data_IF_097695479108
#
_entry.id   IF_097695479108
#
_cell.length_a   1.000
_cell.length_b   1.000
_cell.length_c   1.000
_cell.angle_alpha   90.00
_cell.angle_beta   90.00
_cell.angle_gamma   90.00
#
_symmetry.space_group_name_H-M   'P 1'
#
loop_
_entity.id
_entity.type
_entity.pdbx_description
1 polymer ?
#
# COMPACT_ATOMS: atom_id res chain seq x y z
N UNK A 1 -7.33 16.37 0.52
CA UNK A 1 -6.13 16.68 1.71
C UNK A 1 -5.28 18.43 1.03
N UNK A 2 -4.80 18.40 0.21
CA UNK A 2 -4.14 19.52 -0.20
C UNK A 2 -4.65 20.72 -0.40
N UNK A 3 -6.50 20.78 -0.91
CA UNK A 3 -7.03 21.68 -1.60
C UNK A 3 -7.53 22.14 0.02
N UNK A 4 -8.46 21.72 1.24
CA UNK A 4 -8.48 22.27 2.31
C UNK A 4 -7.21 22.99 3.15
N UNK A 5 -6.23 22.57 2.95
CA UNK A 5 -5.07 22.99 3.76
C UNK A 5 -4.84 24.93 3.13
N UNK A 6 -4.66 24.34 1.56
CA UNK A 6 -4.36 25.61 0.55
C UNK A 6 -5.85 26.41 0.82
N UNK A 7 -7.04 26.23 1.08
CA UNK A 7 -8.19 26.76 1.30
C UNK A 7 -8.25 27.63 2.91
N UNK A 8 -7.65 26.96 3.54
CA UNK A 8 -7.45 27.25 5.12
C UNK A 8 -6.41 28.21 4.94
N UNK A 9 -5.22 28.11 4.38
CA UNK A 9 -4.25 28.85 4.27
C UNK A 9 -4.28 30.31 3.39
N UNK A 10 -5.02 30.24 2.49
CA UNK A 10 -6.08 31.14 1.57
C UNK A 10 -6.79 32.45 2.40
N UNK A 11 -7.36 31.34 3.40
CA UNK A 11 -9.08 32.18 4.52
C UNK A 11 -7.83 32.85 5.21
N UNK A 12 -6.92 32.63 6.38
CA UNK A 12 -6.36 32.67 7.00
C UNK A 12 -5.32 33.78 6.93
N UNK A 13 -4.20 33.99 5.40
CA UNK A 13 -3.52 34.74 5.01
C UNK A 13 -4.37 35.72 4.20
N UNK A 14 -5.07 36.01 3.87
CA UNK A 14 -6.31 36.71 3.19
C UNK A 14 -5.88 36.89 2.20
N UNK A 15 -5.01 35.65 1.53
CA UNK A 15 -5.06 35.91 -0.04
C UNK A 15 -5.44 36.21 -0.91
N UNK A 16 -5.61 37.31 -2.27
CA UNK A 16 -6.23 37.09 -3.17
C UNK A 16 -6.94 36.23 -3.53
N UNK A 17 -8.25 35.53 -4.13
CA UNK A 17 -8.33 34.48 -4.64
C UNK A 17 -7.40 34.23 -5.70
N UNK A 18 -7.12 35.39 -6.52
CA UNK A 18 -6.36 35.68 -7.86
C UNK A 18 -4.90 34.91 -8.06
N UNK A 19 -4.09 35.40 -6.50
CA UNK A 19 -3.11 34.93 -6.29
C UNK A 19 -2.80 33.43 -5.95
N UNK A 20 -3.73 32.97 -5.27
CA UNK A 20 -4.31 31.49 -5.19
C UNK A 20 -4.17 30.70 -6.38
N UNK A 21 -4.74 31.00 -7.51
CA UNK A 21 -5.43 30.37 -8.45
C UNK A 21 -3.99 30.44 -9.46
N UNK A 22 -3.30 31.82 -9.37
CA UNK A 22 -2.28 31.62 -10.03
C UNK A 22 -0.89 31.01 -9.82
N UNK A 23 -0.79 30.66 -8.39
CA UNK A 23 0.15 30.00 -7.75
C UNK A 23 -0.26 28.51 -8.29
N UNK A 24 -1.24 28.18 -7.50
CA UNK A 24 -2.10 26.52 -8.37
C UNK A 24 -2.15 26.41 -9.84
N UNK A 25 -2.19 27.14 -10.43
CA UNK A 25 -1.97 27.03 -12.38
C UNK A 25 -0.65 26.87 -12.44
N UNK A 26 0.21 27.92 -11.79
CA UNK A 26 1.74 27.74 -12.00
C UNK A 26 2.31 26.67 -11.51
N UNK A 27 1.88 25.84 -10.42
CA UNK A 27 2.23 24.66 -9.85
C UNK A 27 1.78 23.33 -10.39
N UNK A 28 0.01 23.30 -11.39
CA UNK A 28 -0.63 22.47 -11.43
C UNK A 28 -0.33 22.02 -13.42
N UNK A 29 0.05 23.07 -13.71
CA UNK A 29 0.32 23.02 -14.92
C UNK A 29 1.18 22.40 -15.80
N UNK A 30 2.64 22.23 -14.83
CA UNK A 30 3.41 21.34 -15.14
C UNK A 30 3.58 19.75 -15.15
N UNK A 31 2.28 19.58 -13.71
CA UNK A 31 1.96 18.19 -13.81
C UNK A 31 0.93 18.15 -15.01
N UNK A 32 -0.03 18.67 -15.15
CA UNK A 32 -0.98 18.44 -15.93
C UNK A 32 -0.59 17.98 -17.21
N UNK A 33 0.20 18.94 -18.03
CA UNK A 33 1.20 18.89 -18.48
C UNK A 33 2.09 17.05 -19.02
N UNK A 34 2.75 17.17 -17.73
CA UNK A 34 3.51 15.70 -17.49
C UNK A 34 2.53 14.22 -17.84
N UNK A 35 1.13 14.63 -16.71
CA UNK A 35 0.36 13.42 -16.59
C UNK A 35 -0.34 13.02 -17.96
N UNK A 36 -0.80 14.67 -18.50
CA UNK A 36 -1.39 14.78 -20.05
C UNK A 36 -0.54 13.82 -21.12
N UNK A 37 0.89 14.05 -21.28
CA UNK A 37 1.83 13.13 -22.10
C UNK A 37 1.56 11.49 -21.99
N UNK A 38 2.10 11.36 -20.55
CA UNK A 38 2.04 10.11 -19.71
C UNK A 38 0.95 9.11 -20.05
N UNK A 39 -0.77 9.81 -19.67
CA UNK A 39 -1.96 9.26 -19.93
C UNK A 39 -2.00 9.19 -21.84
N UNK A 40 -1.59 9.82 -22.71
CA UNK A 40 -1.55 9.56 -24.02
C UNK A 40 -0.31 8.45 -24.48
N UNK A 41 0.74 8.79 -24.06
CA UNK A 41 1.24 7.63 -24.11
C UNK A 41 1.06 6.50 -23.92
N UNK A 42 0.68 6.10 -22.73
CA UNK A 42 0.01 4.85 -22.45
C UNK A 42 -1.29 4.79 -22.22
N UNK A 43 -2.30 4.87 -23.30
CA UNK A 43 -3.66 5.11 -23.57
C UNK A 43 -4.08 3.59 -24.24
N UNK A 44 -3.43 3.21 -24.03
CA UNK A 44 -3.98 1.60 -25.03
C UNK A 44 -3.59 0.70 -23.69
N UNK A 45 -2.90 1.05 -22.92
CA UNK A 45 -2.44 0.28 -21.55
C UNK A 45 -3.61 0.83 -20.32
N UNK A 46 -4.07 2.15 -20.08
CA UNK A 46 -4.89 2.35 -19.66
C UNK A 46 -6.15 1.99 -19.93
N UNK A 47 -6.87 1.86 -21.40
CA UNK A 47 -7.90 1.13 -22.04
C UNK A 47 -8.27 -0.28 -21.68
N UNK A 48 -7.19 -1.03 -21.62
CA UNK A 48 -7.00 -1.96 -21.08
C UNK A 48 -7.33 -2.62 -19.55
N UNK A 49 -6.43 -1.85 -18.68
CA UNK A 49 -6.64 -1.93 -17.49
C UNK A 49 -7.83 -1.29 -17.49
N UNK A 50 -8.83 -0.22 -17.51
CA UNK A 50 -9.80 0.22 -17.35
C UNK A 50 -10.96 -0.65 -18.17
N UNK A 51 -11.07 -1.65 -19.15
CA UNK A 51 -11.91 -2.68 -19.64
C UNK A 51 -11.86 -3.65 -17.83
N UNK A 52 -10.79 -3.84 -17.74
CA UNK A 52 -10.54 -5.31 -16.86
C UNK A 52 -11.81 -4.58 -15.39
N UNK A 53 -12.55 -5.85 -14.70
CA UNK A 53 -13.19 -6.28 -13.41
C UNK A 53 -12.27 -5.06 -12.80
N UNK A 54 -11.06 -5.77 -11.89
CA UNK A 54 -10.12 -4.92 -11.21
C UNK A 54 -9.37 -4.63 -11.95
N UNK A 55 -8.18 -3.68 -11.61
CA UNK A 55 -8.90 -2.56 -10.98
C UNK A 55 -9.80 -1.44 -11.97
N UNK A 56 -9.96 -1.54 -12.98
CA UNK A 56 -10.78 -1.13 -13.74
C UNK A 56 -12.49 -0.33 -14.11
N UNK A 57 -13.07 -1.81 -13.46
CA UNK A 57 -14.32 -1.41 -12.93
C UNK A 57 -14.28 -1.30 -11.45
N UNK A 58 -13.73 -1.48 -10.93
CA UNK A 58 -13.68 -1.31 -9.35
C UNK A 58 -14.18 -0.43 -9.07
N UNK A 59 -15.34 -0.41 -7.97
CA UNK A 59 -15.76 0.50 -7.33
C UNK A 59 -15.61 -0.23 -5.55
N UNK A 60 -14.33 0.59 -4.82
CA UNK A 60 -14.62 0.80 -3.39
C UNK A 60 -15.68 1.58 -2.82
N UNK A 61 -16.45 0.90 -1.80
CA UNK A 61 -17.29 1.40 -0.61
C UNK A 61 -16.21 1.80 0.61
N UNK A 62 -16.85 3.00 1.58
CA UNK A 62 -16.39 2.89 2.58
C UNK A 62 -16.65 1.87 3.78
N UNK A 63 -15.60 2.05 4.72
CA UNK A 63 -15.70 0.82 5.58
C UNK A 63 -15.07 -0.43 5.74
N UNK A 64 -14.26 -0.58 4.63
CA UNK A 64 -12.77 -1.29 4.70
C UNK A 64 -12.15 -1.28 5.22
N UNK A 65 -11.83 -0.20 6.20
CA UNK A 65 -10.60 -0.23 7.36
C UNK A 65 -11.00 -1.22 8.73
N UNK A 66 -9.93 -1.43 9.60
CA UNK A 66 -10.12 -1.76 10.60
C UNK A 66 -9.30 -0.96 11.14
N UNK A 67 -10.12 -0.93 13.03
CA UNK A 67 -9.60 -0.30 14.06
C UNK A 67 -8.20 -0.58 14.31
N UNK A 68 -7.67 -2.08 14.21
CA UNK A 68 -6.60 -2.55 14.08
C UNK A 68 -5.43 -2.18 12.95
N UNK A 69 -6.29 -1.65 11.67
CA UNK A 69 -5.31 -0.85 10.72
C UNK A 69 -4.37 -0.03 11.27
N UNK A 70 -5.98 1.14 11.78
CA UNK A 70 -5.36 2.34 11.99
C UNK A 70 -4.67 2.57 13.63
N UNK A 71 -4.93 1.58 14.24
CA UNK A 71 -4.18 1.58 15.70
C UNK A 71 -2.94 0.65 15.61
N UNK A 72 -2.57 0.02 14.51
CA UNK A 72 -0.91 -0.79 13.89
C UNK A 72 -0.27 0.22 14.22
N UNK A 73 -0.56 1.12 13.64
CA UNK A 73 0.69 2.37 13.01
C UNK A 73 2.02 2.30 13.31
N UNK A 74 2.18 2.25 15.38
CA UNK A 74 3.40 2.04 16.26
C UNK A 74 4.17 1.23 15.65
N UNK A 75 3.63 -0.61 15.56
CA UNK A 75 4.54 -1.47 15.14
C UNK A 75 5.17 -1.26 13.12
N UNK A 76 3.92 -0.22 12.21
CA UNK A 76 4.50 -0.65 11.24
C UNK A 76 5.94 -0.30 10.83
N UNK A 77 6.92 0.05 11.47
CA UNK A 77 8.57 0.12 10.96
C UNK A 77 9.14 -0.30 11.52
N UNK A 78 8.36 -1.46 12.22
CA UNK A 78 8.85 -3.37 12.63
C UNK A 78 8.58 -4.08 12.04
N UNK A 79 7.24 -3.81 11.24
CA UNK A 79 6.73 -4.77 10.44
C UNK A 79 7.34 -4.54 8.86
N UNK A 80 7.82 -4.13 8.67
CA UNK A 80 8.90 -3.85 7.27
C UNK A 80 10.16 -4.62 7.63
N UNK A 81 10.70 -4.52 8.44
CA UNK A 81 11.97 -4.97 8.80
C UNK A 81 11.84 -6.80 8.41
N UNK A 82 10.46 -7.14 9.23
CA UNK A 82 10.48 -8.25 9.24
C UNK A 82 9.17 -9.22 8.61
N UNK A 83 9.34 -8.98 7.10
CA UNK A 83 8.06 -9.24 6.47
C UNK A 83 7.60 -10.69 6.44
N UNK A 84 8.28 -11.53 7.27
CA UNK A 84 7.71 -12.86 7.74
C UNK A 84 7.07 -12.64 8.82
N UNK A 85 6.87 -11.18 9.71
CA UNK A 85 6.03 -11.20 10.89
C UNK A 85 4.43 -10.26 10.48
N UNK A 86 4.25 -10.11 9.45
CA UNK A 86 3.31 -9.84 8.97
C UNK A 86 2.31 -11.05 8.31
N UNK A 87 1.50 -11.85 9.21
CA UNK A 87 1.00 -12.70 9.57
C UNK A 87 -0.61 -12.34 9.94
N UNK A 88 -1.27 -11.41 9.40
CA UNK A 88 -2.60 -10.96 9.00
C UNK A 88 -3.46 -11.83 8.67
N UNK A 89 -3.96 -13.26 9.27
CA UNK A 89 -4.80 -14.09 9.08
C UNK A 89 -4.97 -15.08 9.76
N UNK A 90 -6.05 -15.61 10.60
CA UNK A 90 -7.05 -16.63 11.23
C UNK A 90 -6.31 -18.16 10.28
N UNK A 91 -5.12 -18.49 10.48
CA UNK A 91 -5.33 -20.42 10.03
C UNK A 91 -4.36 -20.20 8.39
N UNK A 92 -4.92 -19.39 7.61
CA UNK A 92 -4.57 -19.37 6.30
C UNK A 92 -2.59 -19.47 6.02
N UNK A 93 -2.79 -20.13 5.69
CA UNK A 93 -0.97 -21.07 5.77
C UNK A 93 -0.37 -19.74 4.80
N UNK A 94 0.48 -18.40 4.69
CA UNK A 94 0.53 -17.70 3.16
C UNK A 94 1.19 -16.83 4.30
N UNK A 95 2.80 -16.62 3.85
CA UNK A 95 3.73 -15.57 3.57
C UNK A 95 3.69 -14.37 3.01
N UNK A 96 1.97 -13.71 2.66
CA UNK A 96 1.89 -12.75 1.22
C UNK A 96 1.07 -12.18 1.76
N UNK A 97 1.54 -11.29 2.96
CA UNK A 97 0.56 -10.03 2.91
C UNK A 97 1.81 -9.43 2.37
N UNK A 98 1.73 -8.47 1.04
CA UNK A 98 2.02 -7.37 0.38
C UNK A 98 2.46 -6.05 1.54
N UNK A 99 3.55 -5.71 1.98
CA UNK A 99 3.90 -4.44 2.23
C UNK A 99 3.31 -3.45 2.23
N UNK A 100 2.64 -2.88 0.76
CA UNK A 100 1.52 -2.15 0.80
C UNK A 100 0.32 -1.94 1.19
N UNK A 101 -0.17 -3.55 1.73
CA UNK A 101 -1.17 -3.49 2.38
C UNK A 101 -1.24 -2.64 4.38
N UNK A 102 0.26 -3.78 4.55
CA UNK A 102 0.14 -2.98 6.00
C UNK A 102 0.92 -1.51 6.08
N UNK A 103 0.92 -0.70 4.82
CA UNK A 103 1.56 0.49 4.46
C UNK A 103 0.48 1.27 5.11
N UNK A 104 0.32 1.51 6.55
CA UNK A 104 -0.24 2.73 7.64
C UNK A 104 0.56 3.99 7.62
N UNK A 105 0.52 5.04 7.31
CA UNK A 105 1.67 6.34 8.23
C UNK A 105 1.21 5.95 9.56
N UNK A 106 2.28 6.15 10.03
CA UNK A 106 2.06 6.12 11.33
C UNK A 106 1.40 7.53 12.10
N UNK A 107 0.10 7.29 12.89
CA UNK A 107 -0.80 8.38 12.84
C UNK A 107 -0.95 7.91 14.69
N UNK A 108 -0.54 8.40 15.55
CA UNK A 108 -0.46 7.85 17.05
C UNK A 108 -1.98 8.67 17.10
N UNK A 109 -3.42 7.77 17.00
CA UNK A 109 -4.68 7.94 17.61
C UNK A 109 -5.05 8.87 18.69
N UNK A 110 -3.92 8.60 19.66
CA UNK A 110 -4.51 9.59 20.67
C UNK A 110 -3.71 10.88 20.82
N UNK A 111 -2.56 10.80 19.86
CA UNK A 111 -2.40 12.42 19.58
C UNK A 111 -2.65 13.07 19.03
N UNK A 112 -3.50 12.26 17.81
CA UNK A 112 -4.46 13.13 16.97
C UNK A 112 -5.82 13.78 17.66
N UNK A 113 -6.59 12.92 18.37
CA UNK A 113 -7.46 13.17 18.68
C UNK A 113 -7.07 14.13 20.11
N UNK A 114 -5.92 14.14 20.68
CA UNK A 114 -5.30 15.60 21.37
C UNK A 114 -5.53 16.63 20.55
N UNK A 115 -4.76 16.58 19.50
CA UNK A 115 -4.93 18.21 18.40
C UNK A 115 -6.13 18.18 18.14
N UNK A 116 -7.41 17.41 17.93
CA UNK A 116 -8.62 17.99 17.56
C UNK A 116 -9.20 18.78 19.06
N UNK A 117 -8.88 18.22 20.48
CA UNK A 117 -9.37 18.83 21.46
C UNK A 117 -9.00 20.07 21.96
N UNK A 118 -7.58 20.30 21.48
CA UNK A 118 -6.77 21.53 21.43
C UNK A 118 -7.32 22.27 20.68
N UNK A 119 -7.67 21.99 19.27
CA UNK A 119 -8.35 23.01 18.67
C UNK A 119 -9.52 23.46 18.69
N UNK A 120 -10.36 22.32 19.09
CA UNK A 120 -11.97 22.43 19.46
C UNK A 120 -11.75 23.62 20.60
N UNK A 121 -10.41 23.39 21.69
CA UNK A 121 -10.90 24.27 22.88
C UNK A 121 -10.31 25.53 22.80
N UNK A 122 -9.81 25.65 21.49
CA UNK A 122 -8.94 27.00 21.40
C UNK A 122 -9.79 27.96 20.66
N UNK A 123 -10.85 26.90 19.77
CA UNK A 123 -12.28 27.73 19.40
C UNK A 123 -13.37 28.46 20.26
N UNK A 124 -13.36 27.19 21.36
CA UNK A 124 -14.74 27.69 22.42
C UNK A 124 -14.22 28.70 23.12
N UNK A 125 -12.64 28.84 23.61
CA UNK A 125 -11.90 30.00 24.44
C UNK A 125 -12.22 31.37 23.78
N UNK A 126 -12.16 31.22 22.38
CA UNK A 126 -12.45 32.24 21.60
C UNK A 126 -14.13 32.89 21.25
N UNK A 127 -14.70 31.82 21.12
CA UNK A 127 -15.86 32.08 21.13
C UNK A 127 -16.35 33.26 22.16
N UNK A 128 -15.67 32.67 23.76
CA UNK A 128 -16.38 33.07 25.34
C UNK A 128 -15.57 34.34 25.76
N UNK A 129 -14.40 34.53 24.79
CA UNK A 129 -13.61 35.87 25.05
C UNK A 129 -14.39 36.95 24.57
N UNK A 130 -15.29 36.71 23.28
CA UNK A 130 -16.17 37.61 22.38
C UNK A 130 -17.13 38.12 23.19
N UNK A 131 -17.81 36.78 23.58
CA UNK A 131 -19.08 37.03 24.03
C UNK A 131 -19.00 37.55 25.58
N UNK A 132 -17.81 38.01 26.59
CA UNK A 132 -17.87 38.36 27.80
C UNK A 132 -17.94 39.95 27.59
N UNK A 133 -17.43 40.67 26.36
CA UNK A 133 -17.31 41.71 26.01
C UNK A 133 -15.64 42.03 26.61
N UNK A 134 -15.01 41.82 27.03
CA UNK A 134 -13.39 41.83 26.80
C UNK A 134 -12.60 42.57 25.84
N UNK A 135 -13.60 42.48 24.57
CA UNK A 135 -13.27 42.97 23.60
C UNK A 135 -13.24 44.57 23.17
N UNK A 136 -13.63 45.62 24.41
CA UNK A 136 -13.63 46.98 24.17
C UNK A 136 -12.39 47.41 24.46
N UNK A 137 -11.32 46.40 24.67
CA UNK A 137 -9.55 46.96 24.44
C UNK A 137 -9.96 47.76 23.58
N UNK A 138 -9.31 49.23 23.70
CA UNK A 138 -8.97 50.19 22.08
C UNK A 138 -8.16 49.27 21.09
N UNK A 139 -8.39 49.49 20.04
CA UNK A 139 -7.94 49.05 18.58
C UNK A 139 -6.48 48.98 18.65
N UNK A 140 -5.46 49.35 19.70
CA UNK A 140 -3.84 49.15 19.84
C UNK A 140 -3.65 48.55 18.92
N UNK A 141 -3.21 47.98 17.92
CA UNK A 141 -2.61 47.27 17.01
C UNK A 141 -3.59 45.48 17.39
N UNK A 142 -3.74 45.40 16.00
CA UNK A 142 -4.20 43.58 15.90
C UNK A 142 -2.58 43.34 15.96
N UNK A 143 -2.39 42.23 16.93
CA UNK A 143 -1.27 40.89 16.32
C UNK A 143 -1.70 40.27 15.46
N UNK A 144 -1.81 40.57 13.99
CA UNK A 144 -2.31 39.94 13.14
C UNK A 144 -1.97 38.15 13.45
N UNK A 145 -0.87 37.68 13.53
CA UNK A 145 -0.61 36.29 13.70
C UNK A 145 -1.62 35.29 13.91
N UNK A 146 -1.35 35.38 15.22
CA UNK A 146 -2.02 34.68 16.14
C UNK A 146 -3.48 33.33 15.67
N UNK A 147 -4.04 34.35 15.05
CA UNK A 147 -5.23 33.55 13.89
C UNK A 147 -5.33 33.40 12.75
N UNK A 148 -4.02 33.03 11.80
CA UNK A 148 -4.04 32.50 10.72
C UNK A 148 -3.21 31.46 10.69
N UNK A 149 -3.92 30.32 11.54
CA UNK A 149 -4.08 28.69 11.72
C UNK A 149 -5.21 28.03 11.85
N UNK A 150 -5.96 28.81 12.81
CA UNK A 150 -6.98 28.10 12.75
C UNK A 150 -8.23 27.04 11.47
N UNK A 151 -8.40 28.11 10.64
CA UNK A 151 -9.22 27.74 9.51
C UNK A 151 -8.35 26.73 8.61
N UNK A 152 -7.17 26.62 8.72
CA UNK A 152 -5.64 25.35 8.36
C UNK A 152 -5.99 24.88 8.81
N UNK A 153 -5.72 24.84 10.41
CA UNK A 153 -6.22 23.00 11.39
C UNK A 153 -7.57 22.74 11.00
N UNK A 154 -8.60 23.68 11.01
CA UNK A 154 -9.94 22.99 11.06
C UNK A 154 -9.62 22.62 9.83
N UNK A 155 -9.78 23.04 8.54
CA UNK A 155 -9.77 22.09 7.44
C UNK A 155 -8.94 21.28 7.27
N UNK A 156 -7.84 21.17 8.54
CA UNK A 156 -6.77 19.82 8.23
C UNK A 156 -7.55 18.70 9.05
N UNK A 157 -8.30 19.19 10.01
CA UNK A 157 -9.12 18.29 10.34
C UNK A 157 -10.41 17.57 9.99
N UNK A 158 -11.05 18.71 9.36
CA UNK A 158 -12.35 18.45 8.50
C UNK A 158 -11.93 17.19 7.42
N UNK A 159 -10.95 17.25 6.81
CA UNK A 159 -10.41 16.87 5.56
C UNK A 159 -10.15 15.43 6.01
N UNK A 160 -9.61 15.21 6.78
CA UNK A 160 -9.32 14.28 7.64
C UNK A 160 -10.39 13.16 8.49
N UNK A 161 -11.40 13.86 9.25
CA UNK A 161 -12.51 13.22 9.66
C UNK A 161 -13.28 12.36 8.18
N UNK A 162 -13.23 13.34 7.07
CA UNK A 162 -13.88 12.45 5.87
C UNK A 162 -13.14 11.57 5.39
N UNK A 163 -11.41 11.30 5.42
CA UNK A 163 -10.68 10.30 5.55
C UNK A 163 -11.37 9.75 5.99
N UNK A 164 -11.43 9.35 7.65
CA UNK A 164 -11.82 8.74 8.54
C UNK A 164 -13.03 7.97 8.12
N UNK A 165 -13.97 8.75 7.93
CA UNK A 165 -15.37 8.07 7.50
C UNK A 165 -15.47 7.33 6.80
N UNK A 166 -15.07 7.80 5.47
CA UNK A 166 -14.63 6.59 4.33
C UNK A 166 -13.81 5.33 4.78
N UNK A 167 -12.73 5.62 5.73
CA UNK A 167 -12.33 4.37 5.84
C UNK A 167 -13.08 3.26 6.70
N UNK A 168 -13.91 4.31 7.66
CA UNK A 168 -14.66 3.51 9.32
C UNK A 168 -16.39 3.11 9.09
N UNK A 169 -16.77 4.10 8.26
CA UNK A 169 -18.04 4.21 8.32
C UNK A 169 -18.27 3.22 6.56
N UNK A 170 -19.03 2.39 6.97
CA UNK A 170 -20.08 1.44 5.33
C UNK A 170 -20.81 2.59 4.72
N UNK A 171 -19.91 3.62 4.45
CA UNK A 171 -20.79 4.41 3.36
C UNK A 171 -20.77 3.79 1.78
N UNK A 172 -22.02 4.08 0.92
CA UNK A 172 -22.67 3.62 -0.09
C UNK A 172 -21.46 3.85 -1.16
N UNK A 173 -20.98 3.37 -2.47
CA UNK A 173 -20.37 4.03 -3.04
C UNK A 173 -20.56 5.37 -4.10
N UNK A 174 -22.01 5.61 -3.70
CA UNK A 174 -22.64 6.82 -4.45
C UNK A 174 -22.21 8.15 -3.31
N UNK A 175 -21.67 8.28 -1.80
CA UNK A 175 -20.85 8.60 -1.49
C UNK A 175 -19.68 8.74 -1.74
N UNK A 176 -18.87 8.27 -2.63
CA UNK A 176 -17.63 8.09 -2.75
C UNK A 176 -17.55 9.60 -3.20
N UNK A 177 -17.04 10.65 -3.11
CA UNK A 177 -16.78 12.31 -3.74
C UNK A 177 -15.67 11.46 -4.69
N UNK A 178 -16.50 11.18 -6.45
CA UNK A 178 -15.37 11.20 -7.40
C UNK A 178 -14.17 9.62 -7.09
N UNK A 179 -13.39 10.62 -7.34
CA UNK A 179 -11.99 9.57 -7.56
C UNK A 179 -11.65 8.54 -5.60
N UNK A 180 -12.78 8.99 -4.66
CA UNK A 180 -12.86 8.17 -3.71
C UNK A 180 -13.26 6.60 -3.47
N UNK A 181 -13.85 6.38 -4.63
CA UNK A 181 -14.66 5.05 -4.95
C UNK A 181 -13.34 4.12 -5.94
N UNK A 182 -12.54 4.88 -6.21
CA UNK A 182 -11.30 4.22 -6.83
C UNK A 182 -9.98 3.82 -5.93
N UNK A 183 -10.71 4.20 -4.66
CA UNK A 183 -9.84 4.24 -3.54
C UNK A 183 -9.83 3.06 -2.18
N UNK A 184 -9.39 2.14 -1.60
CA UNK A 184 -9.82 1.31 -0.92
C UNK A 184 -10.39 1.82 0.20
N UNK A 185 -10.97 1.84 1.30
CA UNK A 185 -11.07 2.44 2.57
C UNK A 185 -10.00 2.61 3.46
N UNK A 186 -9.14 1.47 3.66
CA UNK A 186 -8.34 1.25 4.40
C UNK A 186 -6.88 1.93 3.64
N UNK A 187 -7.12 2.63 2.51
CA UNK A 187 -5.59 3.14 1.98
C UNK A 187 -5.64 4.58 2.34
N UNK A 188 -6.96 5.22 2.85
CA UNK A 188 -7.21 6.20 3.17
C UNK A 188 -6.12 6.67 4.29
N UNK A 189 -5.94 5.73 5.38
CA UNK A 189 -4.89 5.85 6.40
C UNK A 189 -3.20 6.57 5.77
N UNK A 190 -2.95 6.22 4.52
CA UNK A 190 -1.99 7.03 4.50
C UNK A 190 -2.12 8.61 4.25
N UNK A 191 -3.41 8.99 4.00
CA UNK A 191 -3.50 10.43 3.55
C UNK A 191 -4.15 10.80 4.68
N UNK A 192 -4.72 10.13 6.27
CA UNK A 192 -4.81 10.55 7.42
C UNK A 192 -3.16 11.15 7.96
N UNK A 193 -2.26 10.01 8.04
CA UNK A 193 -0.91 10.02 8.47
C UNK A 193 -0.32 11.69 7.89
N UNK A 194 -0.42 11.64 6.46
CA UNK A 194 0.09 12.87 6.07
C UNK A 194 -0.66 14.20 6.79
N UNK A 195 -2.38 14.49 6.98
CA UNK A 195 -2.80 15.07 7.49
C UNK A 195 -2.37 15.31 9.14
N UNK A 196 -2.45 14.70 9.49
CA UNK A 196 -1.27 14.47 10.96
C UNK A 196 0.05 15.34 11.06
N UNK A 197 0.80 14.80 10.10
CA UNK A 197 1.91 15.33 10.36
C UNK A 197 1.80 16.94 9.83
N UNK A 198 0.77 17.39 9.07
CA UNK A 198 0.60 18.30 8.68
C UNK A 198 -0.36 19.47 9.79
N UNK A 199 -1.07 19.02 10.16
CA UNK A 199 -1.72 19.27 11.64
C UNK A 199 -0.86 19.43 12.84
N UNK A 200 0.09 18.55 13.19
CA UNK A 200 0.96 18.98 14.10
C UNK A 200 1.88 19.95 13.95
N UNK A 201 2.40 20.01 12.54
CA UNK A 201 3.16 21.44 12.43
C UNK A 201 2.44 22.50 12.33
N UNK A 202 1.28 22.87 12.04
CA UNK A 202 0.09 23.95 12.42
C UNK A 202 -0.25 24.11 13.39
N UNK A 203 0.16 23.21 14.43
CA UNK A 203 -0.10 23.35 15.58
C UNK A 203 0.51 23.75 16.93
N UNK A 204 2.06 23.05 16.53
CA UNK A 204 3.18 23.50 17.18
C UNK A 204 3.50 24.91 17.76
N UNK A 205 3.53 24.82 19.59
CA UNK A 205 3.51 25.84 20.16
C UNK A 205 2.47 27.16 19.80
N UNK A 206 1.19 26.65 19.17
CA UNK A 206 0.20 27.55 19.46
C UNK A 206 -0.63 27.46 20.22
N UNK A 207 -1.09 26.37 20.54
CA UNK A 207 -2.04 25.97 21.86
C UNK A 207 -1.11 26.05 23.45
N UNK A 208 -1.72 27.28 24.25
CA UNK A 208 -1.54 27.34 25.35
C UNK A 208 -2.30 26.45 26.22
N UNK A 209 -2.27 25.49 26.95
CA UNK A 209 -3.09 24.99 27.96
C UNK A 209 -1.99 25.41 29.35
N UNK A 210 -3.31 25.88 30.25
CA UNK A 210 -2.57 26.00 31.69
C UNK A 210 -2.36 24.62 32.17
N UNK A 211 -1.29 24.40 33.17
CA UNK A 211 -0.02 23.68 33.08
C UNK A 211 -1.06 22.21 34.20
N UNK A 212 -2.05 22.77 35.12
CA UNK A 212 -3.23 22.12 35.74
C UNK A 212 -3.95 20.88 34.41
N UNK A 213 -4.32 21.77 33.37
CA UNK A 213 -5.00 20.97 32.31
C UNK A 213 -3.80 20.06 31.61
N UNK A 214 -2.42 20.86 31.30
CA UNK A 214 -1.37 19.97 30.49
C UNK A 214 -1.49 18.56 30.90
N UNK A 215 -1.14 18.79 32.46
CA UNK A 215 -0.42 17.40 33.04
C UNK A 215 -1.55 15.95 33.22
N UNK A 216 -2.60 16.22 33.35
CA UNK A 216 -3.59 14.78 32.84
C UNK A 216 -4.01 14.86 31.55
N UNK A 217 -4.01 15.79 30.77
CA UNK A 217 -3.88 15.35 28.95
C UNK A 217 -3.14 14.72 28.57
N UNK A 218 -1.41 15.24 29.00
CA UNK A 218 -0.58 14.44 28.66
C UNK A 218 -0.19 12.96 29.00
N UNK A 219 -0.27 12.92 29.98
CA UNK A 219 -0.52 11.45 30.86
C UNK A 219 -1.07 10.30 30.57
N UNK A 220 -2.93 11.14 29.96
CA UNK A 220 -4.17 10.33 29.64
C UNK A 220 -3.58 10.08 27.87
N UNK A 221 -2.56 10.40 27.64
CA UNK A 221 -2.32 10.54 25.69
C UNK A 221 -1.25 9.89 25.69
N UNK A 222 -0.33 9.80 26.55
CA UNK A 222 1.01 8.72 27.06
C UNK A 222 -0.06 7.51 27.15
N UNK A 223 -0.60 7.19 28.14
CA UNK A 223 -1.03 5.88 28.75
C UNK A 223 -2.19 5.20 27.75
N UNK A 224 -2.56 6.18 27.03
CA UNK A 224 -3.69 5.52 25.47
C UNK A 224 -2.60 5.42 24.55
N UNK A 225 -1.65 6.28 24.39
CA UNK A 225 -0.65 5.32 23.08
C UNK A 225 -0.09 4.15 23.40
N UNK A 226 0.36 4.04 24.80
CA UNK A 226 1.08 2.96 24.94
C UNK A 226 0.21 1.92 25.15
N UNK A 227 -1.18 2.09 25.48
CA UNK A 227 -1.96 0.65 25.53
C UNK A 227 -2.50 0.17 24.18
N UNK A 228 -2.56 1.32 23.36
CA UNK A 228 -3.17 1.15 21.69
C UNK A 228 -1.74 0.56 20.91
N UNK A 229 -0.47 0.81 21.33
CA UNK A 229 0.69 0.06 20.65
C UNK A 229 0.66 -1.33 21.39
N UNK A 230 0.67 -2.04 22.89
CA UNK A 230 0.22 -3.07 23.57
C UNK A 230 -0.86 -3.45 23.00
N UNK A 231 -1.79 -3.10 22.76
CA UNK A 231 -3.18 -3.81 22.10
C UNK A 231 -2.62 -4.34 20.23
N UNK A 232 -2.33 -3.21 19.96
CA UNK A 232 -1.86 -3.99 18.88
C UNK A 232 -0.70 -4.78 18.09
N UNK A 233 0.64 -4.78 18.86
CA UNK A 233 1.65 -5.87 18.99
C UNK A 233 0.92 -7.22 19.46
N UNK A 234 -0.08 -7.16 20.37
CA UNK A 234 -1.14 -8.17 20.51
C UNK A 234 -1.82 -9.01 19.27
N UNK A 235 -2.99 -8.08 19.14
CA UNK A 235 -3.78 -8.48 17.76
C UNK A 235 -2.70 -8.53 16.74
N UNK A 236 -1.39 -8.22 16.20
CA UNK A 236 -0.77 -8.61 14.84
C UNK A 236 -0.47 -10.15 15.33
N UNK A 237 -0.87 -10.62 15.95
CA UNK A 237 0.23 -11.67 16.53
C UNK A 237 1.33 -11.90 16.06
N UNK A 238 2.16 -11.03 16.20
CA UNK A 238 3.44 -10.78 16.14
C UNK A 238 4.29 -11.86 17.16
N UNK A 239 4.24 -12.87 17.07
CA UNK A 239 4.54 -14.14 18.18
C UNK A 239 5.83 -14.24 17.75
N UNK A 240 7.19 -13.62 16.76
CA UNK A 240 8.24 -13.90 16.76
C UNK A 240 8.93 -12.95 16.52
N UNK A 241 9.23 -11.77 16.44
CA UNK A 241 10.17 -10.89 15.89
C UNK A 241 10.32 -9.22 16.56
N UNK A 242 9.56 -8.86 17.18
CA UNK A 242 9.09 -7.36 17.66
C UNK A 242 8.34 -8.00 19.18
N UNK A 243 9.74 -8.11 20.34
CA UNK A 243 9.51 -8.43 21.65
C UNK A 243 8.94 -7.31 22.11
N UNK A 244 8.23 -8.04 23.53
CA UNK A 244 7.37 -6.53 25.04
C UNK A 244 8.20 -6.00 24.60
N UNK A 245 9.77 -6.24 25.38
CA UNK A 245 11.00 -4.91 25.66
C UNK A 245 11.01 -3.73 24.03
N UNK A 246 10.80 -4.61 22.64
CA UNK A 246 10.66 -3.04 21.51
C UNK A 246 9.80 -2.24 21.89
N UNK A 247 8.45 -3.25 22.22
CA UNK A 247 7.12 -2.11 22.36
C UNK A 247 7.06 -1.16 23.71
N UNK A 248 7.91 -1.59 24.72
CA UNK A 248 8.10 -0.80 25.84
C UNK A 248 9.20 0.30 25.28
N UNK A 249 10.53 0.40 24.61
CA UNK A 249 11.05 1.37 23.67
C UNK A 249 10.33 2.49 22.60
N UNK A 250 9.27 1.85 22.03
CA UNK A 250 8.49 2.23 21.24
C UNK A 250 7.36 3.42 22.12
N UNK A 251 6.95 2.74 23.07
CA UNK A 251 6.08 3.26 23.96
C UNK A 251 6.65 4.47 24.56
N UNK A 252 8.08 4.25 24.89
CA UNK A 252 8.97 5.20 25.75
C UNK A 252 9.21 6.30 25.01
N UNK A 253 9.78 6.05 24.02
CA UNK A 253 10.19 7.19 22.70
C UNK A 253 9.70 8.13 22.73
N UNK A 254 8.01 7.61 22.53
CA UNK A 254 6.84 7.88 22.11
C UNK A 254 6.41 9.30 23.08
N UNK A 255 6.55 8.44 24.68
CA UNK A 255 5.67 9.15 25.29
C UNK A 255 6.85 10.00 26.14
N UNK A 256 8.19 10.53 25.34
CA UNK A 256 8.88 11.38 25.86
C UNK A 256 9.04 12.33 24.43
N UNK A 257 8.44 12.18 23.53
CA UNK A 257 8.42 13.22 22.40
C UNK A 257 7.04 13.96 22.30
N UNK A 258 5.58 13.19 23.08
CA UNK A 258 4.42 13.70 23.43
C UNK A 258 4.78 14.67 24.34
N UNK A 259 5.64 14.50 25.34
CA UNK A 259 5.76 15.05 26.69
C UNK A 259 6.93 16.54 26.11
N UNK A 260 7.63 16.22 25.00
CA UNK A 260 7.51 17.09 25.05
C UNK A 260 7.67 18.34 23.81
N UNK A 261 6.45 17.72 23.30
CA UNK A 261 5.53 18.59 22.52
C UNK A 261 4.98 19.56 23.23
N UNK A 262 4.25 18.72 24.36
CA UNK A 262 2.95 19.53 25.51
C UNK A 262 3.87 20.57 26.35
N UNK A 263 5.00 19.92 27.09
CA UNK A 263 5.87 20.65 27.98
C UNK A 263 7.10 21.62 27.74
N UNK A 264 7.44 21.46 26.46
CA UNK A 264 9.25 21.68 26.21
C UNK A 264 8.69 23.10 26.08
N UNK A 265 9.78 24.10 25.91
CA UNK A 265 9.82 25.54 25.45
C UNK A 265 9.71 25.37 23.86
N UNK A 266 9.55 26.69 23.16
CA UNK A 266 9.40 26.69 21.49
C UNK A 266 9.97 25.76 21.35
N UNK A 267 11.37 25.50 21.13
CA UNK A 267 12.54 24.99 20.52
C UNK A 267 12.27 23.29 20.60
N UNK A 268 12.32 22.93 22.23
CA UNK A 268 11.89 21.68 22.29
C UNK A 268 10.78 21.33 21.80
N UNK A 269 9.19 21.69 21.30
CA UNK A 269 8.00 21.85 21.10
C UNK A 269 8.22 21.39 19.49
N UNK A 270 9.22 22.39 19.06
CA UNK A 270 9.33 22.23 17.15
C UNK A 270 10.23 20.65 16.75
N UNK A 271 10.97 20.33 18.32
CA UNK A 271 12.09 19.54 17.62
C UNK A 271 10.88 18.17 18.25
N UNK A 272 10.36 17.98 18.97
CA UNK A 272 8.88 17.27 19.23
C UNK A 272 8.43 16.96 18.44
N UNK A 273 7.60 17.89 17.54
CA UNK A 273 7.08 18.17 16.63
C UNK A 273 7.58 17.45 15.21
N UNK A 274 8.92 17.95 15.15
CA UNK A 274 9.97 17.42 13.78
C UNK A 274 9.74 16.29 14.03
N UNK A 275 10.56 15.86 15.46
CA UNK A 275 10.69 14.01 15.58
C UNK A 275 9.87 13.50 15.22
N UNK A 276 8.46 13.85 15.58
CA UNK A 276 7.02 13.05 15.08
C UNK A 276 6.87 13.00 13.92
N UNK A 277 6.99 14.18 13.52
CA UNK A 277 7.11 14.75 11.71
C UNK A 277 7.70 13.39 10.99
N UNK A 278 8.99 13.37 11.20
CA UNK A 278 9.94 12.68 10.76
C UNK A 278 9.64 11.32 11.27
N UNK A 279 9.26 10.55 12.49
CA UNK A 279 8.79 8.99 12.50
C UNK A 279 7.78 8.62 11.45
N UNK A 280 6.77 9.61 11.48
CA UNK A 280 5.83 9.12 10.10
C UNK A 280 6.17 9.18 9.15
N UNK A 281 6.74 10.36 8.49
CA UNK A 281 7.97 9.98 7.22
C UNK A 281 8.55 8.66 6.86
N UNK A 282 9.37 8.61 7.77
CA UNK A 282 10.31 7.03 8.10
C UNK A 282 9.86 5.94 8.19
N UNK A 283 8.46 5.85 8.95
CA UNK A 283 7.70 4.98 8.53
C UNK A 283 7.07 4.38 7.48
N UNK A 284 6.64 5.61 6.58
CA UNK A 284 5.93 5.48 5.44
C UNK A 284 7.31 5.08 4.35
N UNK A 285 8.31 5.72 4.41
CA UNK A 285 9.32 5.58 3.52
C UNK A 285 9.92 3.60 3.30
N UNK A 286 10.01 3.61 4.69
CA UNK A 286 10.85 2.38 4.77
C UNK A 286 9.39 0.84 4.67
N UNK A 287 8.43 1.54 4.92
CA UNK A 287 6.78 0.56 4.79
C UNK A 287 6.79 0.44 3.01
N UNK A 288 7.07 1.66 2.68
CA UNK A 288 7.10 1.88 1.21
C UNK A 288 8.45 1.71 0.32
N UNK A 289 8.70 0.57 0.31
CA UNK A 289 9.99 0.72 -0.28
C UNK A 289 10.61 1.38 -1.07
N UNK A 290 11.18 2.19 -1.28
CA UNK A 290 11.86 2.44 -2.87
C UNK A 290 12.21 1.90 -3.48
N UNK A 291 11.55 1.96 -4.66
CA UNK A 291 11.88 0.74 -5.80
C UNK A 291 13.59 0.11 -5.64
N UNK A 292 14.10 -0.64 -5.38
CA UNK A 292 15.21 -1.33 -5.34
C UNK A 292 15.85 -1.34 -6.58
N UNK A 293 14.98 -1.14 -7.77
CA UNK A 293 15.63 -1.58 -8.96
C UNK A 293 15.21 -3.02 -9.45
N UNK A 294 15.23 -3.84 -10.67
CA UNK A 294 15.23 -5.47 -10.64
C UNK A 294 16.13 -6.09 -10.37
N UNK A 295 17.50 -5.57 -9.67
CA UNK A 295 18.56 -6.22 -9.14
C UNK A 295 18.32 -7.66 -8.58
N UNK A 296 17.76 -7.08 -7.23
CA UNK A 296 17.69 -8.65 -6.57
C UNK A 296 17.30 -9.99 -7.16
N UNK A 297 16.15 -9.67 -8.25
CA UNK A 297 14.97 -10.18 -9.15
C UNK A 297 16.06 -11.01 -10.20
N UNK A 298 16.84 -10.05 -10.89
CA UNK A 298 17.65 -10.20 -12.16
C UNK A 298 19.04 -10.49 -11.81
N UNK A 299 19.42 -11.03 -10.35
CA UNK A 299 20.96 -11.28 -10.02
C UNK A 299 20.58 -12.74 -9.78
N UNK A 300 19.44 -13.30 -9.62
CA UNK A 300 19.22 -14.82 -8.74
C UNK A 300 19.85 -15.87 -10.01
N UNK A 301 20.83 -16.89 -9.49
CA UNK A 301 20.55 -17.93 -10.08
C UNK A 301 19.86 -18.77 -11.69
N UNK A 302 18.19 -18.26 -10.83
CA UNK A 302 17.28 -18.93 -12.01
C UNK A 302 17.50 -17.56 -13.09
N UNK A 303 17.62 -16.69 -12.42
CA UNK A 303 17.39 -15.05 -13.62
C UNK A 303 18.72 -15.35 -14.50
N UNK A 304 19.85 -15.78 -14.08
CA UNK A 304 20.97 -15.93 -14.87
C UNK A 304 20.74 -17.31 -16.01
N UNK A 305 20.07 -18.47 -15.31
CA UNK A 305 20.00 -19.49 -15.93
C UNK A 305 18.31 -18.78 -17.39
N UNK A 306 17.36 -18.64 -16.85
CA UNK A 306 16.73 -17.86 -17.98
C UNK A 306 17.21 -16.80 -18.95
N UNK A 307 18.35 -16.10 -18.31
CA UNK A 307 18.72 -15.49 -19.61
C UNK A 307 19.95 -15.84 -20.55
N UNK A 308 20.51 -16.81 -20.44
CA UNK A 308 21.46 -17.86 -20.76
C UNK A 308 20.55 -18.49 -21.67
N UNK A 309 19.59 -19.25 -21.17
CA UNK A 309 18.62 -19.70 -22.08
C UNK A 309 18.42 -19.13 -23.49
N UNK A 310 17.94 -17.67 -22.79
CA UNK A 310 17.47 -16.67 -24.15
C UNK A 310 18.58 -16.85 -24.92
N UNK A 311 19.38 -16.46 -24.56
CA UNK A 311 20.89 -16.41 -25.42
C UNK A 311 20.81 -17.29 -26.79
N UNK A 312 21.18 -18.55 -26.03
CA UNK A 312 20.90 -20.16 -26.62
C UNK A 312 20.23 -20.12 -27.77
N UNK A 313 18.77 -20.05 -27.66
CA UNK A 313 17.77 -20.67 -27.64
C UNK A 313 16.78 -19.32 -28.72
N UNK A 314 17.16 -18.37 -28.78
CA UNK A 314 16.43 -17.04 -29.06
C UNK A 314 14.93 -17.06 -27.47
N UNK A 315 13.96 -16.18 -27.86
CA UNK A 315 12.44 -15.95 -27.11
C UNK A 315 11.93 -17.64 -26.92
N UNK A 316 11.94 -17.75 -25.89
CA UNK A 316 11.30 -19.37 -25.55
C UNK A 316 9.78 -18.98 -24.58
N UNK A 317 9.46 -19.84 -24.37
CA UNK A 317 8.05 -19.55 -23.27
C UNK A 317 8.10 -20.56 -22.25
N UNK A 318 7.70 -20.20 -21.17
CA UNK A 318 7.79 -20.04 -20.34
C UNK A 318 6.45 -20.53 -19.09
N UNK A 319 6.01 -21.78 -18.45
CA UNK A 319 5.42 -21.74 -17.38
C UNK A 319 6.10 -21.69 -16.21
N UNK A 320 5.58 -21.63 -15.28
CA UNK A 320 5.65 -21.98 -13.73
C UNK A 320 4.38 -22.61 -12.85
N UNK A 321 4.54 -23.32 -12.55
CA UNK A 321 3.32 -23.78 -11.41
C UNK A 321 3.93 -23.40 -9.90
N UNK A 322 4.99 -22.52 -9.61
CA UNK A 322 5.66 -22.29 -8.71
C UNK A 322 5.80 -21.01 -8.77
N UNK A 323 4.56 -20.57 -7.33
CA UNK A 323 4.84 -18.56 -6.98
C UNK A 323 6.10 -18.51 -6.43
N UNK A 324 6.71 -19.00 -6.08
CA UNK A 324 8.21 -18.22 -6.18
C UNK A 324 9.33 -18.13 -7.72
N UNK A 325 8.61 -18.65 -8.34
CA UNK A 325 9.34 -18.30 -9.54
C UNK A 325 9.04 -17.15 -10.24
N UNK A 326 7.73 -17.12 -10.24
CA UNK A 326 6.91 -15.68 -11.28
C UNK A 326 7.56 -14.21 -11.41
N UNK A 327 7.92 -13.72 -9.96
CA UNK A 327 8.82 -12.74 -10.57
C UNK A 327 9.93 -12.86 -10.97
N UNK A 328 10.97 -13.50 -11.06
CA UNK A 328 11.86 -14.07 -11.56
C UNK A 328 11.66 -14.04 -13.02
N UNK A 329 9.87 -15.16 -13.36
CA UNK A 329 10.22 -15.23 -14.72
C UNK A 329 9.66 -14.23 -15.31
N UNK A 330 8.57 -13.16 -14.85
CA UNK A 330 8.09 -11.57 -15.62
C UNK A 330 9.21 -10.87 -15.10
N UNK A 331 10.51 -10.91 -14.50
CA UNK A 331 11.49 -9.59 -14.72
C UNK A 331 12.44 -10.39 -16.05
N UNK A 332 12.38 -11.40 -15.95
CA UNK A 332 13.33 -12.02 -17.23
C UNK A 332 13.23 -11.76 -18.77
N UNK A 333 14.38 -11.63 -19.75
CA UNK A 333 13.78 -12.06 -21.38
C UNK A 333 12.60 -12.27 -21.87
N UNK A 334 12.32 -13.44 -21.14
CA UNK A 334 11.99 -14.93 -21.85
C UNK A 334 10.27 -14.27 -21.38
N UNK A 335 9.28 -15.12 -22.41
CA UNK A 335 8.17 -15.02 -22.23
C UNK A 335 7.18 -15.81 -21.47
N UNK A 336 6.67 -14.76 -20.26
CA UNK A 336 6.07 -15.70 -18.99
C UNK A 336 4.63 -15.99 -19.37
N UNK A 337 3.79 -17.37 -19.59
CA UNK A 337 2.64 -17.37 -19.75
C UNK A 337 2.07 -17.16 -18.33
N UNK A 338 2.84 -17.98 -17.37
CA UNK A 338 1.58 -17.49 -16.15
C UNK A 338 2.55 -16.62 -15.48
N UNK A 339 1.63 -16.59 -14.17
CA UNK A 339 1.87 -15.49 -13.13
C UNK A 339 1.17 -14.58 -12.96
N UNK A 340 1.57 -12.99 -12.67
CA UNK A 340 1.01 -11.80 -12.39
C UNK A 340 0.53 -11.38 -14.08
N UNK A 341 -0.97 -11.12 -14.09
CA UNK A 341 -1.18 -10.12 -15.47
C UNK A 341 -1.92 -8.95 -14.65
N UNK A 342 -1.35 -7.64 -15.77
CA UNK A 342 -1.64 -6.18 -15.14
C UNK A 342 -3.62 -6.16 -15.98
N UNK A 343 -3.66 -6.81 -17.50
CA UNK A 343 -4.75 -7.07 -18.02
C UNK A 343 -4.03 -8.14 -18.65
N UNK A 344 -5.22 -8.76 -18.63
CA UNK A 344 -5.18 -10.57 -19.24
C UNK A 344 -5.53 -10.48 -20.79
N UNK A 345 -5.02 -10.93 -21.51
CA UNK A 345 -5.19 -11.41 -22.99
C UNK A 345 -6.36 -11.81 -23.21
N UNK A 346 -7.61 -11.01 -23.52
CA UNK A 346 -8.77 -11.63 -23.83
C UNK A 346 -9.18 -12.72 -24.70
N UNK A 347 -7.99 -12.93 -25.37
CA UNK A 347 -8.55 -14.11 -26.55
C UNK A 347 -7.59 -14.76 -26.04
N UNK A 348 -6.49 -14.90 -25.41
CA UNK A 348 -5.80 -16.18 -24.52
C UNK A 348 -7.02 -16.92 -23.55
N UNK A 349 -7.73 -15.97 -22.79
CA UNK A 349 -8.63 -16.61 -21.47
C UNK A 349 -9.87 -16.44 -22.18
N UNK A 350 -10.44 -16.20 -22.94
CA UNK A 350 -11.42 -16.65 -23.66
C UNK A 350 -11.78 -18.13 -24.38
N UNK A 351 -10.39 -18.22 -24.83
CA UNK A 351 -10.23 -19.59 -24.81
C UNK A 351 -9.84 -20.41 -24.48
N UNK A 352 -9.21 -20.53 -23.11
CA UNK A 352 -8.59 -21.39 -22.29
C UNK A 352 -9.65 -21.44 -20.89
N UNK A 353 -10.73 -20.41 -20.95
CA UNK A 353 -11.65 -20.45 -19.82
C UNK A 353 -12.85 -19.79 -20.21
N UNK A 354 -13.72 -20.03 -21.42
CA UNK A 354 -15.00 -19.21 -21.66
C UNK A 354 -15.82 -18.99 -20.87
N UNK A 355 -16.35 -18.36 -20.42
CA UNK A 355 -17.28 -17.88 -19.53
C UNK A 355 -17.20 -17.43 -18.15
N UNK A 356 -15.37 -17.77 -17.97
CA UNK A 356 -15.58 -17.47 -17.01
C UNK A 356 -14.69 -15.38 -16.56
N UNK A 357 -15.28 -14.69 -17.43
CA UNK A 357 -14.75 -13.37 -17.37
C UNK A 357 -14.78 -12.16 -16.23
N UNK A 358 -15.68 -12.92 -15.06
CA UNK A 358 -15.73 -12.46 -13.68
C UNK A 358 -14.52 -13.14 -12.80
N UNK A 359 -13.89 -14.23 -13.25
CA UNK A 359 -13.01 -14.83 -12.52
C UNK A 359 -11.58 -13.95 -13.18
N UNK A 360 -11.10 -14.49 -14.21
CA UNK A 360 -10.36 -13.94 -15.27
C UNK A 360 -9.94 -12.65 -15.47
N UNK A 361 -11.28 -12.06 -15.95
CA UNK A 361 -11.03 -10.24 -16.78
C UNK A 361 -10.58 -9.17 -15.36
N UNK A 362 -9.52 -9.71 -14.79
CA UNK A 362 -8.68 -9.22 -13.56
C UNK A 362 -7.64 -8.76 -13.59
N UNK A 363 -6.73 -7.74 -12.48
CA UNK A 363 -5.46 -7.76 -11.60
C UNK A 363 -5.71 -9.25 -11.30
N UNK A 364 -5.11 -10.23 -11.82
CA UNK A 364 -4.54 -11.46 -10.48
C UNK A 364 -3.43 -11.85 -10.46
N UNK A 365 -3.10 -12.79 -9.87
CA UNK A 365 -2.08 -13.58 -9.69
C UNK A 365 -2.64 -14.85 -10.29
N UNK A 366 -1.99 -15.59 -11.75
CA UNK A 366 -2.77 -16.45 -11.90
C UNK A 366 -1.49 -17.98 -11.05
N UNK A 367 -2.40 -18.85 -10.18
CA UNK A 367 -1.56 -19.82 -9.95
C UNK A 367 -1.79 -21.32 -10.71
N UNK A 368 -0.73 -21.37 -11.80
CA UNK A 368 -0.70 -22.62 -12.50
C UNK A 368 -0.84 -24.19 -11.76
N UNK A 369 -1.59 -25.30 -11.54
CA UNK A 369 -2.28 -26.22 -11.07
C UNK A 369 -1.98 -26.97 -12.66
N UNK A 370 -1.09 -28.25 -12.16
CA UNK A 370 -1.10 -29.08 -13.46
C UNK A 370 -2.09 -30.02 -13.24
N UNK A 371 -3.03 -30.50 -14.33
CA UNK A 371 -3.83 -32.16 -13.76
C UNK A 371 -4.07 -32.21 -14.87
N UNK A 372 -3.31 -34.08 -14.94
CA UNK A 372 -3.12 -34.83 -16.10
C UNK A 372 -4.52 -35.22 -16.83
N UNK A 373 -5.73 -35.46 -15.55
CA UNK A 373 -6.51 -35.96 -15.89
C UNK A 373 -7.94 -35.19 -16.73
N UNK A 374 -7.22 -33.32 -16.68
CA UNK A 374 -8.41 -32.22 -17.40
C UNK A 374 -7.89 -32.46 -18.79
N UNK A 375 -9.40 -32.67 -19.62
CA UNK A 375 -9.87 -32.38 -21.09
C UNK A 375 -9.38 -30.91 -21.58
N UNK A 376 -10.23 -30.42 -20.18
CA UNK A 376 -10.37 -28.86 -20.21
C UNK A 376 -9.96 -28.52 -19.43
N UNK A 377 -9.39 -26.76 -19.93
CA UNK A 377 -8.66 -26.18 -18.63
C UNK A 377 -9.81 -24.62 -18.29
N UNK A 378 -9.16 -24.65 -16.59
CA UNK A 378 -10.25 -23.92 -16.21
C UNK A 378 -9.69 -23.39 -14.90
N UNK A 379 -10.39 -22.04 -14.40
CA UNK A 379 -10.18 -20.77 -13.05
C UNK A 379 -10.85 -21.00 -11.94
N UNK A 380 -10.14 -21.22 -11.15
CA UNK A 380 -10.56 -20.93 -9.63
C UNK A 380 -10.28 -19.81 -9.46
N UNK A 381 -11.38 -19.35 -8.63
CA UNK A 381 -11.22 -18.15 -7.34
C UNK A 381 -10.57 -18.37 -6.41
N UNK A 382 -9.37 -18.17 -5.62
CA UNK A 382 -8.64 -18.73 -4.63
C UNK A 382 -8.91 -17.88 -3.28
N UNK A 383 -10.51 -17.26 -3.15
CA UNK A 383 -10.42 -16.68 -2.04
C UNK A 383 -9.97 -15.71 -1.14
N UNK A 384 -8.63 -15.35 -2.37
CA UNK A 384 -7.31 -14.03 -1.57
C UNK A 384 -8.03 -13.33 -2.64
N UNK A 385 -7.74 -12.15 -2.16
CA UNK A 385 -7.79 -10.95 -3.20
C UNK A 385 -6.89 -10.41 -4.10
N UNK A 386 -7.16 -10.86 -5.55
CA UNK A 386 -6.29 -10.82 -6.63
C UNK A 386 -5.26 -11.86 -6.95
N UNK A 387 -5.71 -13.12 -6.53
CA UNK A 387 -5.44 -14.26 -6.54
C UNK A 387 -6.63 -15.03 -7.60
N UNK A 388 -6.22 -16.42 -8.35
CA UNK A 388 -7.23 -17.15 -8.77
C UNK A 388 -6.15 -18.32 -9.21
N UNK A 389 -6.69 -20.21 -9.14
CA UNK A 389 -5.66 -20.84 -9.53
C UNK A 389 -6.48 -21.39 -10.83
N UNK A 390 -5.24 -21.74 -11.92
CA UNK A 390 -5.60 -22.02 -13.08
C UNK A 390 -5.23 -23.51 -13.22
N UNK A 391 -6.79 -24.14 -13.44
CA UNK A 391 -6.42 -25.64 -13.42
C UNK A 391 -6.01 -26.48 -15.10
N UNK A 392 -4.89 -26.68 -15.33
CA UNK A 392 -4.64 -27.17 -16.80
C UNK A 392 -3.48 -28.39 -17.13
N UNK A 393 -4.23 -29.27 -18.25
CA UNK A 393 -3.02 -30.18 -18.48
C UNK A 393 -2.78 -29.61 -19.56
N UNK A 394 -1.17 -29.36 -19.23
CA UNK A 394 0.23 -29.03 -19.72
C UNK A 394 0.03 -29.81 -21.44
N UNK A 395 -0.55 -30.88 -21.11
CA UNK A 395 -0.21 -31.88 -22.58
C UNK A 395 -1.40 -31.82 -23.88
N UNK A 396 -2.07 -31.70 -22.92
CA UNK A 396 -3.09 -31.17 -23.44
C UNK A 396 -3.27 -30.56 -25.16
N UNK A 397 -4.12 -30.66 -25.93
CA UNK A 397 -4.21 -29.93 -27.60
C UNK A 397 -5.11 -28.94 -26.66
N UNK A 398 -5.47 -28.68 -26.12
CA UNK A 398 -6.18 -27.28 -25.81
C UNK A 398 -4.98 -26.48 -25.55
N UNK A 399 -3.84 -26.75 -24.72
CA UNK A 399 -2.86 -25.21 -24.58
C UNK A 399 -2.02 -25.74 -25.68
N UNK A 400 -2.37 -25.88 -26.60
CA UNK A 400 -0.34 -26.22 -27.56
C UNK A 400 -0.53 -24.99 -28.52
N UNK A 401 -1.23 -24.21 -28.34
CA UNK A 401 -1.09 -23.31 -29.53
C UNK A 401 -0.53 -22.17 -28.64
N UNK A 402 -0.58 -21.99 -27.22
CA UNK A 402 0.58 -21.39 -26.12
C UNK A 402 2.42 -21.76 -26.46
N UNK A 403 1.96 -22.85 -27.49
CA UNK A 403 3.89 -23.11 -27.34
C UNK A 403 4.60 -23.07 -26.76
N UNK A 404 4.31 -23.70 -25.30
CA UNK A 404 5.06 -23.77 -23.96
C UNK A 404 6.05 -24.49 -24.56
N UNK A 405 7.27 -24.01 -23.91
CA UNK A 405 9.11 -24.28 -24.57
C UNK A 405 9.37 -25.36 -23.11
N UNK A 406 9.13 -24.72 -22.35
CA UNK A 406 9.73 -25.21 -20.84
C UNK A 406 8.59 -24.94 -19.59
N UNK A 407 8.94 -26.09 -18.52
CA UNK A 407 7.97 -25.37 -17.32
C UNK A 407 9.27 -25.42 -16.19
N UNK A 408 8.73 -24.69 -15.08
CA UNK A 408 9.47 -24.57 -13.92
C UNK A 408 8.46 -24.95 -12.54
N UNK A 409 9.31 -25.98 -11.50
CA UNK A 409 8.10 -26.09 -10.44
C UNK A 409 8.84 -26.94 -9.59
N UNK A 410 8.93 -26.53 -8.34
CA UNK A 410 9.63 -27.35 -6.57
C UNK A 410 8.68 -28.44 -6.29
N UNK A 411 7.32 -28.61 -7.22
CA UNK A 411 6.57 -30.11 -6.62
C UNK A 411 6.97 -30.78 -7.65
N UNK A 412 7.19 -31.87 -7.00
CA UNK A 412 6.86 -33.07 -7.79
C UNK A 412 6.18 -33.34 -8.92
N UNK A 413 7.03 -33.35 -9.88
CA UNK A 413 6.28 -33.78 -11.53
C UNK A 413 5.51 -34.87 -11.79
N UNK A 414 4.06 -34.86 -12.06
CA UNK A 414 3.01 -36.27 -11.95
C UNK A 414 4.46 -37.13 -13.18
N UNK A 415 4.14 -38.77 -13.07
CA UNK A 415 4.84 -39.42 -14.08
C UNK A 415 4.04 -39.17 -15.11
N UNK A 416 2.85 -39.10 -15.35
CA UNK A 416 1.87 -39.25 -16.35
C UNK A 416 1.84 -38.40 -17.62
N UNK A 417 3.06 -37.19 -17.01
CA UNK A 417 3.09 -36.13 -18.24
C UNK A 417 4.37 -36.56 -19.51
N UNK A 418 4.29 -37.17 -20.41
CA UNK A 418 5.43 -37.74 -21.21
C UNK A 418 5.38 -36.82 -22.04
N UNK A 419 4.77 -35.69 -22.28
CA UNK A 419 5.25 -34.17 -23.37
C UNK A 419 6.41 -33.10 -22.70
N UNK A 420 6.96 -33.48 -21.89
CA UNK A 420 7.74 -33.25 -21.17
C UNK A 420 9.45 -33.90 -20.59
N UNK A 421 9.97 -33.44 -20.76
CA UNK A 421 11.84 -34.40 -20.11
C UNK A 421 12.44 -33.09 -19.10
N UNK A 422 12.99 -33.78 -18.26
CA UNK A 422 13.56 -33.11 -17.37
C UNK A 422 14.71 -32.57 -17.74
N UNK A 423 15.31 -31.54 -17.81
CA UNK A 423 16.47 -31.01 -18.08
C UNK A 423 17.47 -30.56 -16.88
N UNK A 424 16.93 -30.04 -15.92
CA UNK A 424 17.97 -29.62 -14.94
C UNK A 424 16.77 -29.21 -13.48
N UNK A 425 18.01 -28.89 -12.69
CA UNK A 425 17.28 -28.71 -11.59
C UNK A 425 18.12 -27.01 -10.99
N UNK A 426 17.68 -26.20 -10.38
CA UNK A 426 18.00 -24.76 -9.75
C UNK A 426 17.65 -24.52 -8.34
N UNK A 427 19.28 -24.39 -7.41
CA UNK A 427 18.25 -23.90 -5.93
C UNK A 427 18.60 -22.28 -5.99
N UNK A 428 17.10 -21.52 -5.84
CA UNK A 428 16.90 -20.21 -5.94
C UNK A 428 16.05 -19.58 -5.25
N UNK A 429 16.63 -18.92 -4.38
CA UNK A 429 15.95 -17.90 -3.04
C UNK A 429 15.31 -19.26 -1.94
N UNK A 430 16.53 -20.01 -1.49
CA UNK A 430 15.69 -21.17 -1.02
C UNK A 430 15.04 -22.12 -1.25
N UNK A 431 14.56 -22.62 -2.73
CA UNK A 431 13.38 -23.53 -3.14
C UNK A 431 14.60 -23.89 -4.53
N UNK A 432 14.84 -25.22 -4.35
CA UNK A 432 14.97 -26.08 -5.68
C UNK A 432 14.00 -26.33 -6.26
N UNK A 433 14.04 -25.85 -7.87
CA UNK A 433 13.01 -25.23 -8.91
C UNK A 433 13.89 -26.53 -9.57
N UNK A 434 12.63 -27.45 -10.06
CA UNK A 434 13.26 -28.29 -11.54
C UNK A 434 12.76 -27.66 -12.67
N UNK A 435 13.36 -27.89 -13.84
CA UNK A 435 13.08 -27.60 -14.95
C UNK A 435 12.77 -28.74 -16.04
N UNK A 436 11.80 -28.80 -17.02
CA UNK A 436 11.39 -29.43 -17.98
C UNK A 436 11.33 -28.91 -19.00
N UNK A 437 11.34 -29.39 -19.86
CA UNK A 437 11.72 -28.55 -21.62
C UNK A 437 10.64 -29.39 -22.37
N UNK A 438 9.78 -29.27 -23.38
CA UNK A 438 8.69 -30.08 -23.81
C UNK A 438 9.38 -30.50 -25.13
N UNK A 439 9.00 -32.47 -25.23
CA UNK A 439 9.85 -32.61 -25.97
C UNK A 439 8.73 -32.66 -27.21
N UNK A 440 9.16 -32.48 -28.50
CA UNK A 440 8.98 -32.31 -30.06
C UNK A 440 8.28 -33.40 -30.14
N UNK A 441 6.88 -32.78 -30.82
CA UNK A 441 6.04 -34.21 -31.03
C UNK A 441 6.78 -34.90 -32.13
N UNK A 442 6.69 -35.81 -32.37
CA UNK A 442 7.62 -36.69 -33.67
C UNK A 442 8.71 -36.91 -34.06
N UNK A 443 9.51 -36.10 -32.98
CA UNK A 443 11.14 -35.86 -33.30
C UNK A 443 12.41 -36.78 -32.57
N UNK A 444 13.45 -37.23 -32.49
CA UNK A 444 14.00 -38.00 -31.89
C UNK A 444 14.46 -36.83 -31.10
N UNK A 445 14.99 -38.14 -29.75
CA UNK A 445 15.50 -37.19 -28.46
C UNK A 445 16.35 -36.58 -28.36
N UNK A 446 16.75 -35.54 -28.10
CA UNK A 446 18.19 -34.13 -28.51
C UNK A 446 18.92 -34.87 -27.21
N UNK A 447 20.26 -35.44 -27.84
CA UNK A 447 21.04 -35.84 -26.99
C UNK A 447 21.21 -34.79 -26.27
N UNK A 448 21.62 -34.67 -24.52
CA UNK A 448 21.56 -34.55 -23.49
C UNK A 448 23.12 -33.41 -24.20
N UNK A 449 23.10 -32.12 -23.85
CA UNK A 449 23.63 -30.89 -23.87
C UNK A 449 24.42 -31.40 -22.55
N UNK A 450 25.58 -31.89 -22.23
CA UNK A 450 26.01 -31.52 -21.10
C UNK A 450 26.37 -30.41 -20.42
N UNK A 451 26.12 -30.02 -18.83
CA UNK A 451 26.18 -28.50 -17.73
C UNK A 451 27.59 -27.61 -18.98
#
# INVERSE_FOLDING_TARGET
>A
MVVFVVAGVAFDRRVGWRRVTRVLAATALPVVVVVGVWLTQNSAAISAIGATIYPGQRRSVGGEGSWSDLLSAPSSIFLSFNPGALSLGHGAAGNRNNLSEASSMWVSAPVLALLVVLLALSIVRRARARRRGDGVVAPSTPKPDNERWRMTAAGGVAAMAVLLAWAMLPLPAALGLGVMTRVPGFRTYLAVGLAFAMLLHVMVGRVRLPRRVLWPVALGTVVASGLVTAVSTRDLMLRTSVGLAMSVVVAVVFACLVLTLLFGGRVAQRVGAGALIALTLVSYAVVVPLYRGLGPITSTPLARYLAAAATAEGPTRWVTLDPSAQPVLAASPQYAISGMTLYPDRALWNRLAPGQDSVWNNYNEYLWAQDPSLDAAFVVPLGLRGSAEMNVSLCSPEVEFLDINYVITSKRWPAALPCFSRVGAIDDLGTTLTIWRRTPRGGATPTAAAP
#
